data_IF_473972245633
#
_entry.id   IF_473972245633
#
_cell.length_a   1.000
_cell.length_b   1.000
_cell.length_c   1.000
_cell.angle_alpha   90.00
_cell.angle_beta   90.00
_cell.angle_gamma   90.00
#
_symmetry.space_group_name_H-M   'P 1'
#
loop_
_entity.id
_entity.type
_entity.pdbx_description
1 polymer ?
#
# COMPACT_ATOMS: atom_id res chain seq x y z
N UNK A 1 10.39 -8.22 14.51
CA UNK A 1 8.90 -8.13 13.42
C UNK A 1 9.65 -8.25 12.33
N UNK A 2 10.23 -9.61 12.01
CA UNK A 2 10.70 -9.49 10.59
C UNK A 2 9.79 -10.88 9.30
N UNK A 3 9.08 -9.61 9.06
CA UNK A 3 8.07 -10.10 7.98
C UNK A 3 9.06 -10.18 6.86
N UNK A 4 9.48 -11.58 6.08
CA UNK A 4 9.93 -11.61 5.09
C UNK A 4 8.52 -11.67 3.87
N UNK A 5 8.58 -10.36 3.03
CA UNK A 5 8.23 -10.32 1.91
C UNK A 5 7.79 -11.22 0.95
N UNK A 6 6.72 -11.47 0.55
CA UNK A 6 5.57 -12.40 -0.54
C UNK A 6 6.61 -13.60 -1.01
N UNK A 7 6.44 -14.52 -0.20
CA UNK A 7 6.65 -15.81 -0.67
C UNK A 7 8.01 -16.62 -0.04
N UNK A 8 7.30 -17.19 0.97
CA UNK A 8 8.25 -18.01 1.48
C UNK A 8 9.55 -18.40 1.24
N UNK A 9 11.34 -17.72 1.98
CA UNK A 9 12.08 -18.61 1.05
C UNK A 9 12.28 -19.62 0.53
N UNK A 10 12.84 -19.77 -0.44
CA UNK A 10 12.64 -21.06 -1.36
C UNK A 10 12.57 -21.49 -2.69
N UNK A 11 12.88 -22.29 -3.69
CA UNK A 11 12.32 -22.16 -4.76
C UNK A 11 11.85 -22.11 -5.37
N UNK A 12 10.75 -21.73 -5.08
CA UNK A 12 9.23 -20.80 -5.52
C UNK A 12 8.82 -19.68 -5.00
N UNK A 13 9.89 -18.46 -4.06
CA UNK A 13 9.80 -17.26 -4.27
C UNK A 13 9.47 -16.74 -5.58
N UNK A 14 8.67 -15.59 -5.21
CA UNK A 14 7.88 -14.96 -5.73
C UNK A 14 8.94 -13.76 -6.73
N UNK A 15 9.26 -13.88 -8.04
CA UNK A 15 10.26 -13.54 -9.53
C UNK A 15 10.25 -12.28 -8.81
N UNK A 16 8.59 -11.55 -8.44
CA UNK A 16 8.45 -10.17 -8.74
C UNK A 16 8.54 -9.47 -7.23
N UNK A 17 9.22 -10.35 -6.17
CA UNK A 17 9.32 -9.45 -4.82
C UNK A 17 10.22 -8.49 -4.48
N UNK A 18 11.06 -8.54 -5.56
CA UNK A 18 11.59 -6.83 -5.73
C UNK A 18 11.07 -5.69 -6.16
N UNK A 19 10.60 -5.86 -7.66
CA UNK A 19 10.10 -5.02 -7.80
C UNK A 19 9.30 -4.65 -6.99
N UNK A 20 8.12 -5.46 -7.00
CA UNK A 20 6.62 -5.71 -5.84
C UNK A 20 7.07 -4.70 -4.56
N UNK A 21 8.17 -4.82 -4.10
CA UNK A 21 8.57 -3.85 -2.65
C UNK A 21 9.19 -2.39 -3.27
N UNK A 22 9.81 -2.60 -4.41
CA UNK A 22 10.22 -1.31 -4.71
C UNK A 22 9.24 -0.21 -5.37
N UNK A 23 8.02 -0.59 -6.12
CA UNK A 23 6.82 -0.14 -6.69
C UNK A 23 6.20 0.34 -5.07
N UNK A 24 5.67 -0.24 -4.33
CA UNK A 24 5.31 -0.22 -2.81
C UNK A 24 5.57 0.70 -2.29
N UNK A 25 7.09 0.70 -2.19
CA UNK A 25 7.80 1.78 -1.45
C UNK A 25 7.95 3.30 -2.20
N UNK A 26 8.24 3.12 -3.50
CA UNK A 26 7.95 4.48 -4.60
C UNK A 26 6.31 5.46 -4.17
N UNK A 27 5.65 3.99 -3.91
CA UNK A 27 4.16 4.59 -4.59
C UNK A 27 4.30 5.24 -2.73
N UNK A 28 4.33 4.68 -1.57
CA UNK A 28 4.05 5.21 -0.30
C UNK A 28 4.64 6.35 -0.39
N UNK A 29 6.20 6.57 -0.54
CA UNK A 29 6.93 7.62 -0.22
C UNK A 29 6.34 8.79 -1.06
N UNK A 30 5.17 8.39 -2.01
CA UNK A 30 4.74 9.77 -2.97
C UNK A 30 3.66 9.86 -2.24
N UNK A 31 2.73 8.65 -2.02
CA UNK A 31 1.22 9.55 -1.35
C UNK A 31 1.75 10.10 -0.03
N UNK A 32 2.80 9.54 0.78
CA UNK A 32 2.99 10.32 2.14
C UNK A 32 3.86 11.31 2.18
N UNK A 33 4.71 12.34 1.01
CA UNK A 33 4.94 13.24 0.73
C UNK A 33 4.12 14.56 -0.21
N UNK A 34 3.36 13.35 -0.85
CA UNK A 34 2.26 15.06 -1.82
C UNK A 34 0.67 14.70 -0.96
N UNK A 35 -0.03 13.74 -0.82
CA UNK A 35 -0.81 13.92 -0.03
C UNK A 35 -1.49 13.37 1.09
N UNK A 36 -2.63 13.72 1.43
CA UNK A 36 -3.03 12.82 2.73
C UNK A 36 -4.49 12.24 2.14
N UNK A 37 -4.64 11.27 2.71
CA UNK A 37 -5.57 10.02 2.59
C UNK A 37 -6.72 10.18 3.97
N UNK A 38 -7.85 10.48 3.92
CA UNK A 38 -8.83 10.73 4.53
C UNK A 38 -9.98 9.33 4.56
N UNK A 39 -9.86 8.28 5.01
CA UNK A 39 -11.05 7.45 5.01
C UNK A 39 -12.75 7.97 5.05
N UNK A 40 -13.35 7.83 3.90
CA UNK A 40 -14.46 8.55 3.58
C UNK A 40 -15.71 8.04 5.02
N UNK A 41 -15.34 7.29 5.37
CA UNK A 41 -16.46 6.73 6.40
C UNK A 41 -15.53 5.68 7.37
N UNK A 42 -16.00 5.63 8.79
CA UNK A 42 -15.54 5.04 9.62
C UNK A 42 -16.05 3.61 9.71
N UNK A 43 -16.23 2.58 8.44
CA UNK A 43 -16.66 1.45 8.40
C UNK A 43 -15.84 0.65 9.46
N UNK A 44 -16.16 -0.48 9.74
CA UNK A 44 -14.95 -1.63 9.64
C UNK A 44 -14.41 -1.86 8.07
N UNK A 45 -13.19 -2.25 7.89
CA UNK A 45 -12.98 -2.70 6.47
C UNK A 45 -13.14 -4.18 7.05
N UNK A 46 -13.81 -4.77 5.80
CA UNK A 46 -13.79 -6.56 6.11
C UNK A 46 -13.42 -6.55 4.33
N UNK A 47 -12.43 -7.76 5.34
CA UNK A 47 -11.83 -8.83 3.96
C UNK A 47 -13.09 -10.02 3.43
N UNK A 48 -12.85 -10.48 2.28
CA UNK A 48 -13.38 -11.50 1.88
C UNK A 48 -12.60 -12.84 1.61
N UNK A 49 -12.88 -13.80 1.89
CA UNK A 49 -11.54 -14.72 1.40
C UNK A 49 -11.49 -14.82 -0.20
N UNK A 50 -10.94 -14.63 -0.29
CA UNK A 50 -10.70 -14.82 -1.63
C UNK A 50 -8.99 -15.30 -2.43
N UNK A 51 -8.83 -15.55 -3.13
CA UNK A 51 -7.49 -16.11 -3.74
C UNK A 51 -6.42 -15.65 -3.15
N UNK A 52 -6.28 -14.03 -2.96
CA UNK A 52 -5.78 -13.20 -2.30
C UNK A 52 -6.88 -12.53 -1.71
N UNK A 53 -6.32 -12.14 -0.07
CA UNK A 53 -6.43 -11.30 0.90
C UNK A 53 -7.11 -9.80 0.81
N UNK A 54 -8.13 -9.18 0.04
CA UNK A 54 -8.38 -8.00 -0.46
C UNK A 54 -9.48 -7.28 0.20
N UNK A 55 -9.61 -6.01 0.83
CA UNK A 55 -11.07 -5.68 1.06
C UNK A 55 -11.87 -5.35 0.26
N UNK A 56 -12.81 -5.23 0.37
CA UNK A 56 -14.24 -5.48 -0.74
C UNK A 56 -13.98 -3.92 -1.05
N UNK A 57 -14.05 -2.93 -0.29
CA UNK A 57 -14.38 -1.52 -0.83
C UNK A 57 -13.27 -0.66 0.20
N UNK A 58 -12.97 0.33 -0.18
CA UNK A 58 -11.67 1.26 0.40
C UNK A 58 -12.32 2.65 -0.50
N UNK A 59 -12.63 3.45 0.40
CA UNK A 59 -13.20 4.94 -0.44
C UNK A 59 -11.90 5.90 0.39
N UNK A 60 -11.53 6.40 0.00
CA UNK A 60 -10.46 7.65 0.73
C UNK A 60 -10.80 8.71 0.18
N UNK A 61 -11.11 10.04 0.52
CA UNK A 61 -10.79 11.12 0.29
C UNK A 61 -9.35 11.53 0.06
N UNK A 62 -8.66 11.92 -1.01
CA UNK A 62 -7.65 12.68 -1.26
C UNK A 62 -7.21 13.82 -1.13
N UNK A 63 -6.30 14.44 0.36
CA UNK A 63 -6.35 15.96 0.00
C UNK A 63 -4.81 16.25 -0.32
N UNK A 64 -4.40 16.61 -1.62
CA UNK A 64 -3.32 17.19 -1.57
C UNK A 64 -2.30 18.11 -0.57
N UNK A 65 -1.25 17.97 -0.36
CA UNK A 65 -0.68 18.93 0.55
C UNK A 65 0.33 19.91 -0.90
N UNK A 66 0.30 20.80 -0.77
CA UNK A 66 0.85 21.89 -1.31
C UNK A 66 2.05 21.37 -1.23
N UNK A 67 2.80 21.64 -2.42
CA UNK A 67 4.13 21.60 -2.21
C UNK A 67 4.81 22.57 -1.38
N UNK A 68 5.65 22.37 -0.15
CA UNK A 68 6.35 23.57 0.38
C UNK A 68 7.68 24.30 -0.84
N UNK A 69 7.37 25.05 -1.30
CA UNK A 69 8.25 26.04 -2.06
C UNK A 69 9.84 25.25 -1.71
N UNK A 70 10.27 24.33 -2.63
CA UNK A 70 11.65 23.98 -2.30
C UNK A 70 12.57 25.30 -3.02
N UNK A 71 13.09 26.04 -1.94
CA UNK A 71 13.74 27.14 -1.91
C UNK A 71 15.14 26.55 -1.53
#
# INVERSE_FOLDING_TARGET
>A
MHGQPVGRAGPRKCIGDRLALAQATAALATISRTARLIPVNRNPLHTRPAVLLHPRRVITKVVLRQPAAVG
#
